data_IF_294720460367
#
_entry.id   IF_294720460367
#
_cell.length_a   1.000
_cell.length_b   1.000
_cell.length_c   1.000
_cell.angle_alpha   90.00
_cell.angle_beta   90.00
_cell.angle_gamma   90.00
#
_symmetry.space_group_name_H-M   'P 1'
#
loop_
_entity.id
_entity.type
_entity.pdbx_description
1 polymer ?
#
# COMPACT_ATOMS: atom_id res chain seq x y z
N UNK A 1 -21.59 11.27 0.16
CA UNK A 1 -20.54 10.61 -0.90
C UNK A 1 -19.09 9.83 -0.74
N UNK A 2 -18.49 10.27 0.28
CA UNK A 2 -17.80 9.15 1.04
C UNK A 2 -17.90 8.04 1.20
N UNK A 3 -19.50 7.44 1.55
CA UNK A 3 -20.16 6.19 1.87
C UNK A 3 -20.15 5.58 0.56
N UNK A 4 -20.03 5.68 -0.45
CA UNK A 4 -20.60 5.06 -1.77
C UNK A 4 -19.08 4.26 -1.96
N UNK A 5 -18.31 5.09 -1.63
CA UNK A 5 -16.89 4.40 -2.45
C UNK A 5 -16.01 3.54 -1.45
N UNK A 6 -16.73 3.92 -0.50
CA UNK A 6 -16.20 3.01 0.80
C UNK A 6 -17.10 1.63 1.13
N UNK A 7 -18.40 1.52 0.86
CA UNK A 7 -18.97 0.19 0.26
C UNK A 7 -18.64 -0.33 -1.13
N UNK A 8 -18.67 0.64 -1.85
CA UNK A 8 -17.81 -0.28 -3.06
C UNK A 8 -16.08 -1.30 -2.82
N UNK A 9 -15.78 -0.40 -1.88
CA UNK A 9 -14.42 -1.31 -1.09
C UNK A 9 -15.17 -2.56 -0.64
N UNK A 10 -15.83 -1.94 0.10
CA UNK A 10 -16.08 -3.37 0.97
C UNK A 10 -16.68 -4.40 0.11
N UNK A 11 -17.73 -4.13 -0.71
CA UNK A 11 -18.43 -5.34 -2.05
C UNK A 11 -17.08 -5.78 -2.70
N UNK A 12 -16.00 -5.40 -2.94
CA UNK A 12 -15.21 -5.91 -3.75
C UNK A 12 -13.96 -7.01 -2.93
N UNK A 13 -14.17 -6.28 -1.89
CA UNK A 13 -13.34 -6.92 -0.61
C UNK A 13 -13.61 -7.94 -0.76
N UNK A 14 -15.41 -8.30 0.01
CA UNK A 14 -16.24 -9.18 0.06
C UNK A 14 -16.37 -10.04 -1.17
N UNK A 15 -16.44 -9.74 -2.20
CA UNK A 15 -16.21 -10.66 -3.79
C UNK A 15 -14.89 -11.53 -3.76
N UNK A 16 -13.91 -11.08 -3.26
CA UNK A 16 -12.62 -11.00 -3.05
C UNK A 16 -12.53 -12.58 -2.24
N UNK A 17 -12.99 -12.20 -1.03
CA UNK A 17 -13.36 -13.04 0.02
C UNK A 17 -13.55 -14.21 -0.55
N UNK A 18 -15.08 -14.47 -1.00
CA UNK A 18 -15.99 -14.96 -1.47
C UNK A 18 -15.01 -16.62 -2.70
N UNK A 19 -14.01 -15.96 -3.71
CA UNK A 19 -13.91 -16.38 -4.45
C UNK A 19 -12.57 -17.20 -3.33
N UNK A 20 -11.77 -16.72 -3.07
CA UNK A 20 -10.94 -17.86 -2.13
C UNK A 20 -11.65 -18.24 -1.21
N UNK A 21 -12.82 -18.64 -0.46
CA UNK A 21 -13.47 -19.31 0.14
C UNK A 21 -13.97 -20.57 -1.10
N UNK A 22 -14.04 -20.28 -2.40
CA UNK A 22 -14.41 -21.81 -3.68
C UNK A 22 -14.01 -22.20 -4.18
N UNK A 23 -11.99 -21.73 -3.56
CA UNK A 23 -11.01 -22.54 -3.80
C UNK A 23 -10.90 -23.32 -3.45
N UNK A 24 -11.55 -24.12 -2.54
CA UNK A 24 -11.50 -25.60 -1.50
C UNK A 24 -10.20 -25.21 -0.13
N UNK A 25 -9.96 -24.08 -0.06
CA UNK A 25 -9.20 -23.75 1.28
C UNK A 25 -9.75 -23.22 1.69
N UNK A 26 -10.95 -23.95 2.30
CA UNK A 26 -11.55 -23.61 3.35
C UNK A 26 -10.37 -23.31 4.72
N UNK A 27 -10.64 -22.25 5.71
CA UNK A 27 -9.91 -22.02 6.49
C UNK A 27 -8.56 -21.43 6.58
N UNK A 28 -7.49 -21.63 5.13
CA UNK A 28 -6.30 -20.78 4.67
C UNK A 28 -6.60 -19.43 4.68
N UNK A 29 -6.01 -18.29 5.48
CA UNK A 29 -5.71 -17.01 4.64
C UNK A 29 -4.96 -17.26 3.48
N UNK A 30 -5.10 -16.27 2.47
CA UNK A 30 -4.52 -15.88 1.40
C UNK A 30 -3.66 -14.97 2.12
N UNK A 31 -2.04 -15.74 1.80
CA UNK A 31 -1.07 -15.44 2.16
C UNK A 31 -0.59 -13.95 1.01
N UNK A 32 -0.58 -13.12 1.42
CA UNK A 32 -0.35 -11.89 0.72
C UNK A 32 1.30 -11.97 0.82
N UNK A 33 2.43 -12.35 -0.81
CA UNK A 33 3.64 -12.55 -0.78
C UNK A 33 4.40 -10.78 -0.30
N UNK A 34 5.45 -10.54 -0.32
CA UNK A 34 5.87 -9.22 0.08
C UNK A 34 5.76 -8.26 -1.05
N UNK A 35 5.87 -8.78 -2.10
CA UNK A 35 5.64 -7.62 -3.61
C UNK A 35 4.08 -7.02 -3.18
N UNK A 36 2.79 -8.20 -3.18
CA UNK A 36 1.40 -7.56 -2.64
C UNK A 36 1.52 -6.40 -1.59
N UNK A 37 2.29 -7.35 -0.45
CA UNK A 37 2.11 -6.15 1.08
C UNK A 37 2.65 -4.97 0.25
N UNK A 38 4.17 -4.69 -0.47
CA UNK A 38 4.49 -3.31 -0.57
C UNK A 38 3.62 -2.76 -1.32
N UNK A 39 3.06 -2.91 -2.25
CA UNK A 39 1.74 -2.60 -3.19
C UNK A 39 0.67 -2.19 -2.62
N UNK A 40 0.06 -2.87 -1.57
CA UNK A 40 -1.32 -2.65 -0.56
C UNK A 40 -0.83 -1.25 0.19
N UNK A 41 0.39 -1.56 0.98
CA UNK A 41 1.03 -0.08 1.63
C UNK A 41 1.01 1.00 1.11
N UNK A 42 1.58 0.97 -0.19
CA UNK A 42 1.68 2.47 -1.24
C UNK A 42 0.49 2.87 -1.65
N UNK A 43 -0.47 2.02 -1.47
CA UNK A 43 -1.21 2.48 -2.35
C UNK A 43 -2.31 3.13 -1.63
N UNK A 44 -2.22 2.27 -0.54
CA UNK A 44 -3.50 2.97 0.79
C UNK A 44 -2.77 4.04 1.50
N UNK A 45 -1.73 4.48 1.33
CA UNK A 45 -0.75 5.66 1.69
C UNK A 45 -0.89 7.60 0.69
N UNK A 46 -1.04 6.09 -0.70
CA UNK A 46 -1.44 7.54 -1.55
C UNK A 46 -3.24 7.88 -1.78
N UNK A 47 -3.90 7.04 -1.43
CA UNK A 47 -5.07 7.29 -1.05
C UNK A 47 -5.34 8.23 0.28
N UNK A 48 -4.65 7.83 1.38
CA UNK A 48 -5.19 8.83 2.37
C UNK A 48 -5.40 7.65 3.65
N UNK A 49 -5.86 6.48 3.02
CA UNK A 49 -6.26 4.79 3.93
C UNK A 49 -5.11 5.01 4.83
N UNK A 50 -4.92 5.87 5.82
CA UNK A 50 -3.50 5.62 7.03
C UNK A 50 -3.91 4.01 7.66
N UNK A 51 -4.71 4.28 8.06
CA UNK A 51 -5.38 3.30 8.64
C UNK A 51 -5.12 2.03 8.48
N UNK A 52 -5.52 1.59 7.20
CA UNK A 52 -4.75 0.18 6.28
C UNK A 52 -3.70 -0.18 6.24
N UNK A 53 -3.06 0.79 5.72
CA UNK A 53 -1.48 0.88 5.84
C UNK A 53 -0.54 0.72 7.09
N UNK A 54 -1.60 1.27 8.16
CA UNK A 54 -0.79 1.13 9.55
C UNK A 54 -0.97 -0.67 9.46
N UNK A 55 -1.94 -1.07 9.48
CA UNK A 55 -2.03 -3.09 9.12
C UNK A 55 -1.00 -3.24 8.47
N UNK A 56 -0.50 -3.37 7.50
CA UNK A 56 0.79 -3.59 6.52
C UNK A 56 2.18 -3.22 7.13
N UNK A 57 2.34 -2.66 7.83
CA UNK A 57 3.62 -2.00 8.56
C UNK A 57 3.89 -2.75 9.80
N UNK A 58 4.65 -2.46 9.83
CA UNK A 58 6.07 -2.68 11.83
C UNK A 58 5.64 -1.29 11.99
N UNK A 59 4.57 -1.13 12.87
CA UNK A 59 4.32 -0.08 13.36
C UNK A 59 5.12 1.31 14.28
N UNK A 60 6.04 0.50 14.91
CA UNK A 60 6.74 0.93 15.51
C UNK A 60 8.31 1.72 14.58
N UNK A 61 8.09 0.86 14.18
CA UNK A 61 9.73 1.46 12.79
C UNK A 61 9.25 2.22 11.84
N UNK A 62 7.87 2.40 11.23
CA UNK A 62 7.01 3.16 10.58
C UNK A 62 5.82 4.50 11.07
N UNK A 63 6.27 4.16 12.19
CA UNK A 63 5.62 5.64 13.04
C UNK A 63 5.89 7.03 12.09
N UNK A 64 6.91 7.46 12.26
CA UNK A 64 7.61 8.44 11.37
C UNK A 64 7.14 8.48 10.29
N UNK A 65 7.46 7.83 9.39
CA UNK A 65 6.93 7.51 7.60
C UNK A 65 5.36 8.10 7.74
N UNK A 66 4.92 7.26 8.70
CA UNK A 66 3.36 7.69 8.43
C UNK A 66 2.98 9.05 8.89
N UNK A 67 3.59 9.37 10.52
CA UNK A 67 3.11 10.43 10.55
C UNK A 67 3.47 11.80 9.41
N UNK A 68 4.34 11.48 8.81
CA UNK A 68 4.81 13.04 8.06
C UNK A 68 3.73 12.67 6.50
N UNK A 69 3.74 11.37 6.28
CA UNK A 69 2.76 11.28 5.36
C UNK A 69 1.01 11.84 5.49
N UNK A 70 0.70 11.49 6.99
CA UNK A 70 -0.46 12.15 7.29
C UNK A 70 -0.10 13.81 7.07
N UNK A 71 0.65 14.37 7.52
CA UNK A 71 1.05 15.97 7.75
C UNK A 71 1.17 16.74 5.89
N UNK A 72 1.66 15.71 5.47
CA UNK A 72 1.38 15.95 3.95
C UNK A 72 0.55 15.83 3.50
N UNK A 73 -0.56 14.85 3.77
CA UNK A 73 -1.83 15.05 3.48
C UNK A 73 -2.48 16.32 3.50
N UNK A 74 -2.60 16.54 4.69
CA UNK A 74 -3.36 17.57 5.80
C UNK A 74 -2.91 19.01 5.02
N UNK A 75 -1.67 18.87 4.83
CA UNK A 75 -1.31 20.42 4.12
C UNK A 75 -1.53 20.18 2.59
N UNK A 76 -2.09 19.53 1.82
CA UNK A 76 -2.61 19.57 0.72
C UNK A 76 -4.06 19.45 0.67
N UNK A 77 -4.55 19.00 1.78
CA UNK A 77 -6.16 19.44 1.95
C UNK A 77 -6.66 20.62 2.19
N UNK A 78 -5.92 21.22 3.00
CA UNK A 78 -5.77 22.66 3.40
C UNK A 78 -5.42 24.06 2.63
N UNK A 79 -4.53 23.67 1.45
CA UNK A 79 -4.48 24.31 0.02
C UNK A 79 -5.45 24.28 -0.94
N UNK A 80 -5.81 23.35 -1.19
CA UNK A 80 -6.82 23.03 -1.92
C UNK A 80 -7.38 21.62 -2.04
N UNK A 81 -8.78 21.73 -2.41
CA UNK A 81 -9.18 19.98 -2.05
C UNK A 81 -8.69 19.60 -3.51
N UNK A 82 -9.67 20.55 -4.50
CA UNK A 82 -9.27 19.82 -5.97
C UNK A 82 -7.72 19.04 -6.28
N UNK A 83 -6.77 20.00 -5.41
CA UNK A 83 -5.35 19.02 -5.99
C UNK A 83 -5.61 17.55 -5.13
N UNK A 84 -6.22 17.75 -3.94
CA UNK A 84 -6.30 16.06 -3.70
C UNK A 84 -7.03 15.05 -4.98
N UNK A 85 -7.51 15.48 -5.01
CA UNK A 85 -8.84 15.15 -6.36
C UNK A 85 -7.92 14.28 -7.12
N UNK A 86 -7.03 15.70 -7.73
CA UNK A 86 -6.38 15.05 -8.71
C UNK A 86 -5.43 14.03 -8.47
N UNK A 87 -4.20 14.26 -7.73
CA UNK A 87 -3.66 13.45 -7.05
C UNK A 87 -4.30 12.38 -6.71
N UNK A 88 -5.27 11.96 -6.41
CA UNK A 88 -5.95 10.66 -6.07
C UNK A 88 -6.20 9.86 -7.50
N UNK A 89 -6.84 10.80 -8.35
CA UNK A 89 -6.98 10.31 -9.99
C UNK A 89 -6.08 9.76 -10.37
N UNK A 90 -4.71 10.72 -10.31
CA UNK A 90 -3.53 9.96 -11.10
C UNK A 90 -2.73 8.66 -10.09
N UNK A 91 -3.24 8.69 -9.06
CA UNK A 91 -2.52 7.72 -8.30
C UNK A 91 -3.54 6.16 -8.67
N UNK A 92 -4.79 6.43 -8.48
CA UNK A 92 -5.76 5.37 -8.94
C UNK A 92 -4.97 4.55 -10.82
N UNK A 93 -4.86 5.53 -11.53
CA UNK A 93 -4.02 5.07 -12.49
C UNK A 93 -2.61 4.65 -12.60
N UNK A 94 -2.26 4.88 -11.43
CA UNK A 94 -0.21 4.71 -11.34
C UNK A 94 -0.16 2.76 -11.42
N UNK A 95 0.92 2.79 -12.25
CA UNK A 95 1.05 1.36 -12.78
C UNK A 95 2.00 1.20 -11.13
N UNK A 96 2.24 -0.06 -10.92
CA UNK A 96 3.22 -0.32 -9.55
C UNK A 96 3.79 -1.67 -10.56
N UNK A 97 5.12 -1.27 -10.47
CA UNK A 97 5.81 -2.37 -11.29
C UNK A 97 6.89 -2.75 -10.42
N UNK A 98 6.58 -4.11 -9.89
CA UNK A 98 7.84 -4.47 -8.83
C UNK A 98 9.41 -5.03 -10.04
N UNK A 99 10.52 -4.44 -10.24
CA UNK A 99 12.04 -4.97 -10.62
C UNK A 99 12.33 -5.88 -10.29
N UNK A 100 12.74 -6.08 -8.87
CA UNK A 100 12.95 -7.38 -8.78
C UNK A 100 12.65 -7.19 -6.48
N UNK A 101 12.90 -8.76 -6.16
CA UNK A 101 12.43 -8.95 -4.96
C UNK A 101 13.87 -9.54 -4.47
N UNK A 102 14.59 -8.81 -3.27
CA UNK A 102 16.23 -9.70 -2.67
C UNK A 102 15.71 -9.98 -1.02
N UNK A 103 16.27 -11.38 -1.23
CA UNK A 103 16.09 -12.09 0.33
C UNK A 103 17.59 -11.43 0.74
N UNK A 104 16.98 -10.71 2.61
CA UNK A 104 17.84 -10.14 3.12
C UNK A 104 17.59 -11.25 4.52
N UNK A 105 18.73 -10.46 5.54
CA UNK A 105 18.86 -11.76 6.96
C UNK A 105 17.68 -11.17 7.14
N UNK A 106 16.96 -10.49 7.15
CA UNK A 106 15.76 -10.17 8.22
C UNK A 106 14.32 -10.30 7.47
N UNK A 107 13.98 -10.17 6.18
CA UNK A 107 13.29 -10.43 5.29
C UNK A 107 13.36 -10.40 4.15
N UNK A 108 12.87 -9.40 3.39
CA UNK A 108 12.92 -9.15 1.82
C UNK A 108 13.17 -7.61 1.46
N UNK A 109 13.34 -7.35 0.43
CA UNK A 109 13.57 -6.02 -0.05
C UNK A 109 12.87 -5.53 -1.63
N UNK A 110 12.17 -5.05 -1.58
CA UNK A 110 11.08 -5.29 -3.12
C UNK A 110 11.23 -3.82 -3.63
N UNK A 111 11.80 -3.99 -4.86
CA UNK A 111 12.28 -3.03 -5.40
C UNK A 111 11.34 -2.35 -6.61
N UNK A 112 10.87 -1.37 -6.50
CA UNK A 112 10.04 -1.08 -7.31
C UNK A 112 9.42 0.20 -7.72
N UNK A 113 8.99 0.26 -9.41
CA UNK A 113 8.59 2.25 -9.25
C UNK A 113 6.90 2.01 -9.75
N UNK A 114 6.58 3.32 -9.32
CA UNK A 114 5.27 3.74 -9.30
C UNK A 114 5.23 4.25 -10.77
N UNK A 115 4.52 4.27 -11.59
CA UNK A 115 4.52 4.55 -12.80
C UNK A 115 3.16 5.57 -12.93
N UNK A 116 3.15 6.97 -13.30
CA UNK A 116 2.43 8.03 -13.56
C UNK A 116 2.18 8.58 -14.98
N UNK A 117 1.31 9.19 -15.85
CA UNK A 117 1.77 9.78 -16.79
C UNK A 117 2.68 10.35 -17.21
N UNK A 118 4.00 10.11 -17.58
CA UNK A 118 5.35 10.27 -18.02
C UNK A 118 5.85 10.40 -16.85
N UNK A 119 5.67 10.29 -15.91
CA UNK A 119 6.46 10.30 -14.45
C UNK A 119 6.94 8.52 -14.05
N UNK A 120 8.08 9.07 -13.63
CA UNK A 120 8.60 7.37 -12.80
C UNK A 120 9.19 7.73 -11.76
N UNK A 121 8.79 6.80 -10.63
CA UNK A 121 9.32 7.21 -9.49
C UNK A 121 9.66 5.52 -8.47
N UNK A 122 11.06 5.20 -8.42
CA UNK A 122 11.19 4.06 -7.76
C UNK A 122 11.56 4.25 -5.94
N UNK A 123 11.20 3.32 -5.62
CA UNK A 123 11.47 3.01 -4.18
C UNK A 123 11.73 1.65 -3.82
N UNK A 124 11.95 1.43 -2.85
CA UNK A 124 12.57 0.16 -2.01
C UNK A 124 11.55 0.12 -0.90
N UNK A 125 11.27 -1.30 -0.84
CA UNK A 125 10.42 -1.25 0.78
C UNK A 125 11.04 -2.64 1.15
N UNK A 126 11.38 -2.50 2.48
CA UNK A 126 12.22 -3.33 3.47
C UNK A 126 10.94 -3.87 4.01
N UNK A 127 10.78 -5.37 3.77
CA UNK A 127 9.70 -6.43 4.70
C UNK A 127 10.29 -7.15 5.66
N UNK A 128 9.73 -7.14 6.78
CA UNK A 128 9.92 -8.24 7.86
C UNK A 128 8.73 -9.29 7.84
N UNK A 129 8.80 -10.79 7.67
CA UNK A 129 7.72 -11.59 7.80
C UNK A 129 7.81 -11.52 9.73
N UNK A 130 6.65 -11.45 10.15
CA UNK A 130 6.17 -11.27 11.44
C UNK A 130 4.94 -11.92 12.08
N UNK A 131 4.47 -12.91 12.74
CA UNK A 131 3.53 -13.72 12.88
C UNK A 131 2.96 -14.54 11.83
N UNK A 132 3.86 -14.89 10.84
CA UNK A 132 3.49 -15.56 9.61
C UNK A 132 2.88 -14.39 8.42
N UNK A 133 2.88 -13.17 8.85
CA UNK A 133 2.39 -11.93 7.83
C UNK A 133 3.31 -11.29 7.52
N UNK A 134 3.66 -10.91 6.29
CA UNK A 134 4.79 -9.69 5.92
C UNK A 134 4.06 -8.36 5.97
N UNK A 135 5.21 -7.84 6.90
CA UNK A 135 4.82 -5.74 7.01
C UNK A 135 6.03 -4.93 6.52
N UNK A 136 5.63 -4.21 5.79
CA UNK A 136 6.92 -2.77 5.60
C UNK A 136 7.51 -2.61 7.14
N UNK A 137 9.02 -2.33 6.49
CA UNK A 137 9.57 -1.88 8.11
C UNK A 137 10.40 -0.67 7.45
N UNK A 138 10.34 -0.30 6.36
CA UNK A 138 11.38 0.65 6.06
C UNK A 138 10.64 0.90 4.35
N UNK A 139 10.70 2.07 3.90
CA UNK A 139 10.17 2.90 2.79
C UNK A 139 11.30 4.07 2.47
N UNK A 140 12.09 3.40 1.14
CA UNK A 140 13.50 4.66 0.86
C UNK A 140 13.28 4.58 -0.96
N UNK A 141 13.90 5.53 -1.07
CA UNK A 141 13.55 5.81 -2.57
C UNK A 141 15.40 5.41 -2.88
N UNK A 142 14.68 4.75 -4.20
CA UNK A 142 15.48 4.04 -5.03
C UNK A 142 16.43 5.38 -6.24
N UNK A 143 17.47 5.31 -6.23
CA UNK A 143 18.36 6.22 -7.14
C UNK A 143 18.41 5.15 -8.15
#
# INVERSE_FOLDING_TARGET
MTDMRNIFIHIAFAAVLLTGCKGGEAGKKVEMGPEAVAEAFTRHIAAGEFEEALGLCDTASMQTYIDQCINAWERLQKKDSSVLAIASSLLESAEFKVEKTEKTDSGREVYYSIETDGHSKRKVAALRKEEGEWRVEKITDAI
#
